data_IF_459991388043
#
_entry.id   IF_459991388043
#
_cell.length_a   1.000
_cell.length_b   1.000
_cell.length_c   1.000
_cell.angle_alpha   90.00
_cell.angle_beta   90.00
_cell.angle_gamma   90.00
#
_symmetry.space_group_name_H-M   'P 1'
#
loop_
_entity.id
_entity.type
_entity.pdbx_description
1 polymer ?
#
# COMPACT_ATOMS: atom_id res chain seq x y z
N UNK A 1 0.70 -52.62 0.87
CA UNK A 1 1.23 -51.81 1.06
C UNK A 1 1.01 -49.98 1.58
N UNK A 2 0.34 -50.22 3.14
CA UNK A 2 -0.01 -48.89 3.26
C UNK A 2 0.96 -47.71 3.46
N UNK A 3 0.34 -47.02 2.83
CA UNK A 3 1.42 -45.56 3.14
C UNK A 3 0.67 -44.66 4.23
N UNK A 4 0.97 -44.62 5.63
CA UNK A 4 0.75 -43.99 6.04
C UNK A 4 1.08 -42.58 6.34
N UNK A 5 0.11 -41.94 5.65
CA UNK A 5 -0.01 -40.65 5.91
C UNK A 5 -0.07 -39.96 7.29
N UNK A 6 1.69 -40.05 7.29
CA UNK A 6 1.91 -39.64 9.00
C UNK A 6 0.95 -37.72 9.03
N UNK A 7 0.39 -37.88 9.99
CA UNK A 7 -0.12 -36.62 10.27
C UNK A 7 0.94 -35.56 10.67
N UNK A 8 1.57 -34.68 9.78
CA UNK A 8 2.20 -33.70 10.03
C UNK A 8 1.67 -32.92 11.36
N UNK A 9 2.39 -33.13 12.51
CA UNK A 9 2.09 -32.06 13.63
C UNK A 9 1.90 -30.35 13.15
N UNK A 10 1.03 -29.65 13.71
CA UNK A 10 1.12 -28.39 13.40
C UNK A 10 2.65 -27.41 13.37
N UNK A 11 3.04 -28.50 14.59
CA UNK A 11 4.36 -27.36 14.84
C UNK A 11 5.63 -27.76 14.13
N UNK A 12 5.45 -28.98 13.35
CA UNK A 12 5.99 -29.35 12.27
C UNK A 12 6.18 -28.81 11.10
N UNK A 13 4.88 -28.34 10.52
CA UNK A 13 4.62 -27.47 9.86
C UNK A 13 5.04 -26.17 10.11
N UNK A 14 4.85 -25.63 10.92
CA UNK A 14 5.48 -24.53 11.32
C UNK A 14 7.03 -24.46 11.82
N UNK A 15 7.65 -25.04 11.94
CA UNK A 15 9.11 -24.98 11.69
C UNK A 15 9.67 -25.68 10.33
N UNK A 16 9.00 -26.16 9.95
CA UNK A 16 9.44 -26.29 7.71
C UNK A 16 9.37 -24.88 7.42
N UNK A 17 8.37 -24.43 7.88
CA UNK A 17 7.68 -22.93 6.87
C UNK A 17 8.85 -22.08 7.56
N UNK A 18 9.25 -21.90 8.78
CA UNK A 18 10.12 -21.19 9.18
C UNK A 18 11.35 -21.03 8.91
N UNK A 19 12.06 -22.24 8.46
CA UNK A 19 13.74 -23.67 7.69
C UNK A 19 13.39 -22.63 6.22
N UNK A 20 12.31 -23.05 5.99
CA UNK A 20 12.09 -22.40 4.30
C UNK A 20 11.89 -20.95 4.28
N UNK A 21 11.45 -20.30 4.79
CA UNK A 21 11.63 -18.74 4.98
C UNK A 21 13.13 -18.32 5.43
N UNK A 22 13.73 -18.84 6.52
CA UNK A 22 14.95 -18.78 6.35
C UNK A 22 16.10 -19.11 5.41
N UNK A 23 16.06 -19.95 5.08
CA UNK A 23 16.47 -20.43 3.47
C UNK A 23 16.34 -19.54 2.15
N UNK A 24 15.27 -19.36 2.03
CA UNK A 24 14.59 -18.37 1.61
C UNK A 24 15.32 -16.68 1.34
N UNK A 25 15.58 -16.15 2.73
CA UNK A 25 16.01 -15.07 2.87
C UNK A 25 14.83 -14.12 2.85
N UNK A 26 14.10 -14.90 2.92
CA UNK A 26 12.63 -13.80 3.25
C UNK A 26 13.15 -12.91 3.90
N UNK A 27 12.81 -12.69 5.72
CA UNK A 27 13.19 -11.80 6.22
C UNK A 27 14.52 -10.62 5.69
N UNK A 28 15.55 -10.54 4.90
CA UNK A 28 16.10 -9.75 4.51
C UNK A 28 15.97 -9.33 3.24
N UNK A 29 15.30 -9.51 2.15
CA UNK A 29 14.38 -9.13 1.39
C UNK A 29 12.97 -8.18 2.32
N UNK A 30 12.10 -8.65 2.91
CA UNK A 30 11.29 -8.39 3.63
C UNK A 30 11.59 -6.92 4.03
N UNK A 31 12.63 -6.75 4.91
CA UNK A 31 13.79 -5.62 5.67
C UNK A 31 13.72 -4.43 4.36
N UNK A 32 14.77 -5.12 3.47
CA UNK A 32 14.90 -4.11 2.53
C UNK A 32 13.88 -3.38 1.85
N UNK A 33 13.13 -4.48 1.77
CA UNK A 33 11.58 -3.67 0.88
C UNK A 33 11.22 -2.66 2.02
N UNK A 34 11.02 -2.95 3.04
CA UNK A 34 10.50 -2.13 4.17
C UNK A 34 11.47 -0.41 4.36
N UNK A 35 12.61 -0.92 4.61
CA UNK A 35 13.33 0.27 4.30
C UNK A 35 13.77 1.21 2.90
N UNK A 36 12.92 0.55 1.73
CA UNK A 36 13.33 1.58 0.96
C UNK A 36 11.87 2.06 0.32
N UNK A 37 10.64 1.49 1.43
CA UNK A 37 9.72 2.31 1.49
C UNK A 37 9.17 3.50 2.49
N UNK A 38 10.35 2.74 3.77
CA UNK A 38 10.34 4.42 4.63
C UNK A 38 11.30 5.03 3.64
N UNK A 39 12.23 5.15 3.17
CA UNK A 39 13.12 5.81 2.42
C UNK A 39 12.01 6.73 1.73
N UNK A 40 11.23 6.28 1.13
CA UNK A 40 10.83 6.59 -0.35
C UNK A 40 9.46 7.60 0.80
N UNK A 41 9.03 7.40 1.79
CA UNK A 41 7.86 8.23 2.68
C UNK A 41 8.18 9.47 2.29
N UNK A 42 9.46 10.19 2.82
CA UNK A 42 9.52 11.94 3.00
C UNK A 42 9.54 12.34 1.31
N UNK A 43 10.47 11.93 0.17
CA UNK A 43 10.02 12.65 -1.22
C UNK A 43 8.31 12.17 -1.82
N UNK A 44 7.75 11.15 -0.95
CA UNK A 44 6.36 10.96 -1.49
C UNK A 44 5.60 11.86 -1.18
N UNK A 45 5.82 12.59 0.35
CA UNK A 45 4.69 13.60 0.74
C UNK A 45 5.27 14.09 0.24
N UNK A 46 6.86 14.74 0.15
CA UNK A 46 7.30 16.40 -0.92
C UNK A 46 6.29 16.36 -2.18
N UNK A 47 6.19 15.11 -2.78
CA UNK A 47 5.36 15.04 -3.94
C UNK A 47 3.93 15.28 -4.39
N UNK A 48 3.47 14.58 -3.29
CA UNK A 48 1.74 14.97 -2.63
C UNK A 48 1.73 16.10 -2.13
N UNK A 49 2.56 16.95 -1.82
CA UNK A 49 2.02 18.31 -1.10
C UNK A 49 2.12 18.99 -2.38
N UNK A 50 3.03 19.07 -3.40
CA UNK A 50 3.15 19.35 -4.11
C UNK A 50 2.50 19.23 -5.68
N UNK A 51 1.53 18.58 -5.82
CA UNK A 51 0.63 18.65 -6.54
C UNK A 51 -0.88 18.85 -5.91
N UNK A 52 -0.63 19.15 -4.27
CA UNK A 52 -1.92 20.15 -4.19
C UNK A 52 -1.31 21.52 -4.93
N UNK A 53 -0.53 21.70 -4.64
CA UNK A 53 -0.38 23.32 -4.77
C UNK A 53 -0.53 23.36 -6.19
N UNK A 54 -1.22 22.65 -7.36
CA UNK A 54 -1.96 22.84 -8.45
C UNK A 54 -3.53 22.65 -8.76
N UNK A 55 -3.20 22.11 -7.63
CA UNK A 55 -5.22 22.23 -7.29
C UNK A 55 -5.51 23.83 -6.92
N UNK A 56 -6.87 23.99 -6.79
CA UNK A 56 -7.38 25.64 -6.56
C UNK A 56 -7.60 25.59 -4.75
N UNK A 57 -6.50 24.57 -4.16
CA UNK A 57 -6.73 24.39 -2.75
C UNK A 57 -5.18 25.39 -1.79
N UNK A 58 -5.86 26.10 -1.27
CA UNK A 58 -5.07 27.27 -0.59
C UNK A 58 -4.40 26.42 0.29
N UNK A 59 -3.94 27.17 0.66
CA UNK A 59 -2.48 26.98 2.22
C UNK A 59 -3.77 26.24 3.61
N UNK A 60 -4.46 27.64 3.66
CA UNK A 60 -5.16 27.60 4.74
C UNK A 60 -6.21 26.36 4.42
N UNK A 61 -6.51 26.34 3.37
CA UNK A 61 -7.75 24.55 4.19
C UNK A 61 -6.76 23.47 4.01
N UNK A 62 -5.49 23.52 3.30
CA UNK A 62 -5.01 22.22 3.41
C UNK A 62 -4.43 22.42 4.76
N UNK A 63 -4.37 23.11 5.24
CA UNK A 63 -3.69 23.47 7.03
C UNK A 63 -5.07 22.86 8.01
N UNK A 64 -6.31 23.59 7.31
CA UNK A 64 -7.38 23.25 8.21
C UNK A 64 -8.18 21.46 8.17
N UNK A 65 -7.64 21.34 7.05
CA UNK A 65 -7.89 19.51 6.92
C UNK A 65 -7.06 18.73 7.80
N UNK A 66 -5.88 19.09 7.77
CA UNK A 66 -4.77 18.56 8.59
C UNK A 66 -4.48 18.66 9.89
N UNK A 67 -5.32 19.78 10.58
CA UNK A 67 -5.37 19.91 11.86
C UNK A 67 -6.73 19.48 11.79
N UNK A 68 -7.58 18.93 11.35
CA UNK A 68 -8.83 18.44 11.57
C UNK A 68 -8.78 16.80 11.54
N UNK A 69 -7.99 15.93 10.62
CA UNK A 69 -7.74 15.20 10.67
C UNK A 69 -6.28 13.93 10.84
N UNK A 70 -5.21 15.00 11.27
CA UNK A 70 -4.03 14.26 11.83
C UNK A 70 -3.75 14.80 13.01
N UNK A 71 -3.17 13.59 14.19
CA UNK A 71 -3.26 13.58 15.37
C UNK A 71 -1.98 14.61 15.76
N UNK A 72 -2.47 15.05 16.85
CA UNK A 72 -1.80 16.27 17.53
C UNK A 72 -0.20 16.28 17.14
N UNK A 73 0.34 15.38 17.86
CA UNK A 73 1.80 14.87 18.06
C UNK A 73 2.01 15.01 16.91
N UNK A 74 2.01 14.28 15.23
CA UNK A 74 2.82 15.02 14.29
C UNK A 74 2.28 16.02 13.21
N UNK A 75 1.05 16.66 13.86
CA UNK A 75 0.46 17.90 13.13
C UNK A 75 1.95 19.07 13.18
N UNK A 76 2.43 19.18 13.47
CA UNK A 76 3.39 20.46 13.36
C UNK A 76 4.73 19.59 12.32
N UNK A 77 4.63 18.68 12.64
CA UNK A 77 5.46 18.35 11.64
C UNK A 77 5.40 18.10 9.83
N UNK A 78 4.03 17.99 9.58
CA UNK A 78 2.94 17.96 8.44
C UNK A 78 3.11 19.06 7.93
N UNK A 79 2.20 20.25 9.39
CA UNK A 79 2.21 21.79 8.53
C UNK A 79 3.64 21.93 7.99
N UNK A 80 4.71 21.86 9.00
CA UNK A 80 5.90 22.19 8.26
C UNK A 80 6.13 21.93 6.97
N UNK A 81 5.95 20.67 6.59
CA UNK A 81 6.45 19.95 5.42
C UNK A 81 5.12 21.13 4.24
N UNK A 82 4.15 20.99 4.12
CA UNK A 82 3.35 21.51 3.90
C UNK A 82 3.65 23.17 3.49
N UNK A 83 4.25 24.01 4.59
CA UNK A 83 4.42 25.26 4.28
C UNK A 83 5.66 25.65 3.89
N UNK A 84 6.31 24.64 3.87
CA UNK A 84 7.63 24.75 3.11
C UNK A 84 7.69 24.29 1.63
N UNK A 85 6.63 23.46 1.23
CA UNK A 85 6.18 23.16 -0.10
C UNK A 85 5.48 24.09 -0.93
N UNK A 86 4.34 24.61 -0.07
CA UNK A 86 4.06 26.11 -0.56
C UNK A 86 4.72 27.32 -1.11
N UNK A 87 5.99 27.51 0.00
CA UNK A 87 6.80 28.66 0.61
C UNK A 87 7.85 28.23 -0.75
N UNK A 88 8.05 27.20 -1.54
CA UNK A 88 9.50 26.56 -2.47
C UNK A 88 9.28 26.92 -3.89
N UNK A 89 10.31 27.03 -4.78
CA UNK A 89 10.11 26.98 -6.38
C UNK A 89 9.60 25.59 -6.75
N UNK A 90 9.24 26.04 -7.70
CA UNK A 90 7.83 25.00 -9.11
C UNK A 90 9.19 24.02 -8.99
N UNK A 91 10.80 24.10 -9.29
CA UNK A 91 11.83 23.32 -9.78
C UNK A 91 11.76 22.04 -8.54
N UNK A 92 11.37 22.00 -7.21
CA UNK A 92 11.26 21.25 -6.42
C UNK A 92 10.28 19.74 -6.21
N UNK A 93 9.50 20.03 -7.23
CA UNK A 93 8.52 19.15 -7.89
C UNK A 93 8.72 18.00 -8.73
N UNK A 94 9.32 18.06 -9.58
CA UNK A 94 10.00 17.04 -10.59
C UNK A 94 11.28 16.29 -10.02
N UNK A 95 11.63 16.53 -8.92
CA UNK A 95 13.11 16.35 -8.46
C UNK A 95 12.35 15.41 -7.33
N UNK A 96 11.54 15.74 -6.64
CA UNK A 96 11.02 15.18 -5.72
C UNK A 96 9.85 13.85 -5.99
N UNK A 97 9.37 14.30 -7.07
CA UNK A 97 8.65 12.78 -7.70
C UNK A 97 9.67 11.90 -8.24
N UNK A 98 10.64 12.09 -9.14
CA UNK A 98 11.60 11.31 -9.47
C UNK A 98 12.23 11.21 -8.21
N UNK A 99 12.56 11.00 -7.13
CA UNK A 99 13.30 10.88 -6.40
C UNK A 99 12.16 9.47 -5.20
N UNK A 100 11.16 10.08 -5.52
CA UNK A 100 10.00 9.43 -4.55
C UNK A 100 10.04 7.72 -5.25
N UNK A 101 9.46 8.11 -6.46
CA UNK A 101 9.44 6.64 -7.79
C UNK A 101 10.27 5.25 -7.84
N UNK A 102 12.23 6.55 -8.07
CA UNK A 102 12.86 5.70 -7.60
C UNK A 102 13.25 4.92 -6.16
N UNK A 103 13.20 5.49 -5.17
CA UNK A 103 12.91 5.12 -3.65
C UNK A 103 12.35 3.91 -3.72
N UNK A 104 10.88 4.08 -4.15
CA UNK A 104 10.27 3.13 -4.32
C UNK A 104 10.07 2.13 -5.38
N UNK A 105 10.35 2.63 -6.58
CA UNK A 105 10.92 1.34 -7.34
C UNK A 105 12.15 0.50 -6.95
N UNK A 106 12.68 0.97 -5.44
CA UNK A 106 13.92 -0.16 -4.96
C UNK A 106 12.97 -1.14 -4.32
N UNK A 107 11.93 -0.70 -3.51
CA UNK A 107 11.51 -1.70 -2.88
C UNK A 107 10.49 -2.43 -3.60
N UNK A 108 10.03 -2.22 -4.65
CA UNK A 108 9.44 -3.38 -5.57
C UNK A 108 10.43 -4.09 -5.96
N UNK A 109 11.37 -3.67 -6.21
CA UNK A 109 12.70 -4.16 -7.01
C UNK A 109 13.49 -5.74 -5.72
N UNK A 110 13.09 -5.10 -4.23
CA UNK A 110 13.40 -6.14 -3.25
C UNK A 110 12.61 -7.05 -3.01
N UNK A 111 11.16 -6.73 -3.31
CA UNK A 111 10.08 -7.92 -3.43
C UNK A 111 9.81 -8.65 -4.42
N UNK A 112 10.78 -8.29 -5.88
CA UNK A 112 10.98 -9.15 -6.78
C UNK A 112 11.97 -9.82 -6.23
N UNK A 113 13.00 -9.79 -5.78
CA UNK A 113 14.10 -10.49 -5.54
C UNK A 113 13.42 -11.54 -4.52
N UNK A 114 13.17 -10.97 -3.51
CA UNK A 114 12.58 -12.08 -2.32
C UNK A 114 11.94 -12.82 -3.08
N UNK A 115 10.77 -12.75 -4.32
CA UNK A 115 9.77 -13.75 -4.28
C UNK A 115 10.24 -14.39 -5.61
N UNK A 116 11.62 -14.21 -6.30
CA UNK A 116 12.44 -14.74 -6.88
C UNK A 116 12.97 -16.06 -6.47
N UNK A 117 13.70 -15.36 -5.10
CA UNK A 117 14.16 -16.26 -4.22
C UNK A 117 13.56 -17.57 -3.53
N UNK A 118 12.40 -17.29 -3.37
CA UNK A 118 10.87 -18.27 -2.55
C UNK A 118 11.00 -19.12 -3.76
N UNK A 119 10.54 -18.62 -4.92
CA UNK A 119 10.72 -19.77 -6.28
C UNK A 119 11.48 -20.33 -6.84
N UNK A 120 12.75 -19.81 -6.58
CA UNK A 120 14.22 -20.63 -7.13
C UNK A 120 14.24 -19.85 -8.37
N UNK A 121 14.18 -18.82 -9.19
CA UNK A 121 14.04 -18.85 -10.29
C UNK A 121 14.84 -17.29 -10.18
N UNK A 122 15.93 -17.87 -11.15
CA UNK A 122 16.82 -16.95 -11.42
C UNK A 122 16.53 -15.56 -12.37
N UNK A 123 16.65 -13.92 -12.11
CA UNK A 123 16.03 -12.94 -13.23
C UNK A 123 17.29 -12.75 -13.86
N UNK A 124 16.58 -13.36 -15.34
CA UNK A 124 17.31 -13.36 -16.29
C UNK A 124 16.40 -11.80 -17.19
N UNK A 125 15.87 -11.45 -16.69
CA UNK A 125 15.64 -10.08 -17.14
C UNK A 125 16.61 -8.95 -17.10
N UNK A 126 16.97 -7.85 -18.42
CA UNK A 126 18.00 -6.91 -18.00
C UNK A 126 17.69 -5.68 -17.13
N UNK A 127 18.50 -5.33 -16.39
CA UNK A 127 18.68 -4.31 -15.32
C UNK A 127 17.23 -3.23 -15.62
N UNK A 128 17.93 -2.38 -16.56
CA UNK A 128 16.91 -1.64 -17.02
C UNK A 128 15.26 -1.60 -17.25
N UNK A 129 15.26 -3.58 -17.84
CA UNK A 129 13.52 -3.56 -17.85
C UNK A 129 13.30 -4.00 -16.18
N UNK A 130 13.90 -4.98 -15.73
CA UNK A 130 13.63 -4.98 -14.40
C UNK A 130 13.12 -3.81 -13.20
N UNK A 131 13.68 -2.29 -13.64
CA UNK A 131 13.87 -1.06 -13.21
C UNK A 131 12.58 -0.64 -13.59
N UNK A 132 12.16 -0.32 -15.07
CA UNK A 132 10.81 0.20 -15.47
C UNK A 132 9.77 -0.64 -14.96
N UNK A 133 9.75 -2.47 -14.73
CA UNK A 133 8.38 -3.03 -14.50
C UNK A 133 8.58 -2.65 -12.95
N UNK A 134 9.70 -2.05 -12.23
CA UNK A 134 9.39 -1.74 -10.45
C UNK A 134 8.31 -0.16 -10.73
N UNK A 135 9.29 0.65 -11.42
CA UNK A 135 8.38 1.72 -11.47
C UNK A 135 7.21 1.81 -11.80
N UNK A 136 7.10 1.54 -13.31
CA UNK A 136 5.22 0.78 -13.30
C UNK A 136 4.51 0.35 -12.24
N UNK A 137 4.79 -0.66 -11.91
CA UNK A 137 3.94 -1.17 -10.68
C UNK A 137 3.90 -0.34 -9.73
N UNK A 138 5.31 0.52 -8.87
CA UNK A 138 4.69 1.37 -8.06
C UNK A 138 3.89 2.37 -7.95
N UNK A 139 3.85 3.11 -9.51
CA UNK A 139 2.67 4.10 -9.96
C UNK A 139 1.63 3.77 -10.05
N UNK A 140 0.96 2.10 -10.55
CA UNK A 140 -0.34 1.71 -10.47
C UNK A 140 -0.49 1.39 -9.00
N UNK A 141 0.35 1.10 -8.08
CA UNK A 141 0.05 0.92 -6.75
C UNK A 141 -0.21 1.94 -6.13
N UNK A 142 0.50 2.94 -6.46
CA UNK A 142 0.44 4.39 -5.73
C UNK A 142 -1.12 5.09 -5.80
N UNK A 143 -1.63 4.98 -7.44
CA UNK A 143 -3.02 5.41 -8.13
C UNK A 143 -3.85 4.35 -7.14
N UNK A 144 -3.94 3.03 -6.91
CA UNK A 144 -4.46 2.20 -6.21
C UNK A 144 -4.86 2.71 -4.52
N UNK A 145 -3.86 3.10 -3.73
CA UNK A 145 -3.37 3.66 -2.78
C UNK A 145 -4.46 4.98 -2.89
N UNK A 146 -3.81 5.95 -3.46
CA UNK A 146 -4.91 6.92 -3.60
C UNK A 146 -6.32 7.00 -3.86
N UNK A 147 -6.85 6.17 -4.51
CA UNK A 147 -8.16 6.26 -4.99
C UNK A 147 -8.74 5.39 -4.09
N UNK A 148 -8.31 4.56 -3.59
CA UNK A 148 -8.54 4.15 -2.32
C UNK A 148 -9.00 5.14 -0.77
N UNK A 149 -8.15 5.78 -0.66
CA UNK A 149 -8.07 6.61 0.53
C UNK A 149 -9.37 7.71 -0.09
N UNK A 150 -9.16 8.37 -1.23
CA UNK A 150 -10.46 8.98 -1.64
C UNK A 150 -11.58 8.86 -1.33
N UNK A 151 -11.62 7.29 -1.71
CA UNK A 151 -12.97 6.61 -1.83
C UNK A 151 -13.43 6.53 -0.18
N UNK A 152 -12.48 6.28 0.99
CA UNK A 152 -12.83 6.12 2.13
C UNK A 152 -13.03 6.91 2.89
N UNK A 153 -12.27 8.54 2.56
CA UNK A 153 -12.28 9.42 2.86
C UNK A 153 -13.53 10.60 2.34
N UNK A 154 -13.60 10.72 1.59
CA UNK A 154 -14.58 11.34 0.22
C UNK A 154 -15.75 10.30 -0.04
N UNK A 155 -15.77 9.26 0.55
CA UNK A 155 -17.28 8.72 -0.53
C UNK A 155 -18.18 8.80 0.35
N UNK A 156 -18.68 9.37 1.37
CA UNK A 156 -20.19 10.24 1.88
C UNK A 156 -20.35 11.46 1.30
N UNK A 157 -18.68 11.89 1.08
CA UNK A 157 -19.51 13.75 0.52
C UNK A 157 -19.59 13.24 -0.92
N UNK A 158 -18.60 12.55 -2.07
CA UNK A 158 -19.12 12.14 -3.09
C UNK A 158 -21.00 11.48 -3.24
N UNK A 159 -21.07 10.38 -2.94
CA UNK A 159 -22.49 10.01 -2.30
C UNK A 159 -23.75 11.11 -2.47
N UNK A 160 -22.93 11.94 -1.29
CA UNK A 160 -24.17 13.08 -1.38
C UNK A 160 -24.47 13.76 -2.75
N UNK A 161 -23.39 14.30 -2.88
CA UNK A 161 -22.95 15.26 -4.20
C UNK A 161 -23.57 14.29 -5.81
N UNK A 162 -23.22 13.14 -5.57
CA UNK A 162 -23.90 12.68 -6.77
C UNK A 162 -25.19 12.37 -6.39
N UNK A 163 -26.13 12.33 -5.35
CA UNK A 163 -27.38 12.02 -5.26
C UNK A 163 -28.16 13.05 -5.27
N UNK A 164 -27.24 14.58 -5.26
CA UNK A 164 -28.27 15.50 -5.50
C UNK A 164 -28.62 16.00 -6.97
N UNK A 165 -27.26 15.47 -7.63
CA UNK A 165 -27.37 15.83 -9.57
C UNK A 165 -27.98 14.70 -10.09
N UNK A 166 -28.16 13.54 -9.24
CA UNK A 166 -28.47 12.26 -10.45
C UNK A 166 -28.75 11.00 -9.11
N UNK A 167 -30.26 11.31 -9.07
CA UNK A 167 -30.62 10.07 -7.72
C UNK A 167 -30.72 8.61 -7.69
N UNK A 168 -30.48 7.82 -8.76
CA UNK A 168 -29.73 6.73 -9.40
C UNK A 168 -28.40 6.95 -9.06
N UNK A 169 -27.15 7.60 -9.44
CA UNK A 169 -25.94 7.42 -8.86
C UNK A 169 -25.50 7.34 -7.63
N UNK A 170 -26.88 8.08 -6.75
CA UNK A 170 -26.58 8.28 -5.33
C UNK A 170 -26.40 7.06 -4.80
N UNK A 171 -27.80 6.15 -5.19
CA UNK A 171 -28.25 4.96 -4.40
C UNK A 171 -26.70 3.75 -5.27
N UNK A 172 -26.60 4.27 -6.00
CA UNK A 172 -25.14 2.93 -6.67
C UNK A 172 -24.17 3.75 -5.56
N UNK A 173 -23.65 4.41 -5.74
CA UNK A 173 -22.57 4.72 -4.77
C UNK A 173 -22.82 4.45 -3.38
N UNK A 174 -23.84 5.21 -2.86
CA UNK A 174 -24.36 4.35 -1.65
C UNK A 174 -24.28 3.06 -1.09
N UNK A 175 -24.43 2.03 -2.35
CA UNK A 175 -23.95 0.91 -2.42
C UNK A 175 -22.77 0.51 -2.37
N UNK A 176 -22.05 0.89 -3.35
CA UNK A 176 -20.62 0.84 -3.16
C UNK A 176 -19.51 0.83 -1.62
N UNK A 177 -20.22 2.36 -0.76
CA UNK A 177 -19.52 2.78 0.56
C UNK A 177 -20.39 2.05 1.78
N UNK A 178 -21.15 1.41 1.02
CA UNK A 178 -21.79 0.45 2.12
C UNK A 178 -21.15 -0.91 2.38
N UNK A 179 -20.56 -1.42 0.99
CA UNK A 179 -19.66 -2.54 0.89
C UNK A 179 -17.93 -2.26 0.87
N UNK A 180 -17.78 -0.99 1.47
CA UNK A 180 -16.50 -0.33 1.30
C UNK A 180 -15.23 -1.45 2.27
N UNK A 181 -15.65 -2.10 3.23
CA UNK A 181 -14.67 -3.26 3.79
C UNK A 181 -14.71 -4.01 2.51
N UNK A 182 -15.70 -4.75 2.33
CA UNK A 182 -15.46 -5.80 1.36
C UNK A 182 -14.76 -5.35 -0.28
N UNK A 183 -14.71 -4.05 -0.48
CA UNK A 183 -13.87 -3.28 -1.86
C UNK A 183 -12.56 -3.87 -1.41
N UNK A 184 -12.64 -2.94 -0.20
CA UNK A 184 -10.73 -2.70 0.27
C UNK A 184 -10.05 -4.29 0.25
N UNK A 185 -11.03 -4.97 0.87
CA UNK A 185 -10.39 -6.74 0.96
C UNK A 185 -10.07 -7.18 -1.29
N UNK A 186 -11.39 -7.29 -1.79
CA UNK A 186 -11.56 -6.90 -2.84
C UNK A 186 -9.98 -6.62 -3.83
N UNK A 187 -9.86 -5.59 -3.59
CA UNK A 187 -8.79 -4.51 -3.54
C UNK A 187 -7.01 -5.06 -4.10
N UNK A 188 -7.23 -5.26 -2.09
CA UNK A 188 -5.99 -5.92 -1.78
C UNK A 188 -5.62 -6.84 -2.41
N UNK A 189 -6.59 -7.94 -2.28
CA UNK A 189 -6.59 -9.47 -3.06
C UNK A 189 -6.07 -9.32 -4.30
N UNK A 190 -6.75 -8.42 -5.21
CA UNK A 190 -6.45 -8.20 -6.58
C UNK A 190 -4.94 -7.65 -6.67
N UNK A 191 -4.48 -6.73 -5.96
CA UNK A 191 -3.20 -5.77 -5.57
C UNK A 191 -2.44 -7.36 -5.62
N UNK A 192 -2.50 -8.32 -4.65
CA UNK A 192 -1.70 -9.08 -4.14
C UNK A 192 -1.94 -10.30 -5.36
N UNK A 193 -2.48 -10.56 -5.91
CA UNK A 193 -2.66 -11.19 -7.08
C UNK A 193 -1.74 -11.11 -8.37
N UNK A 194 -1.72 -9.51 -8.64
CA UNK A 194 -1.41 -9.30 -9.52
C UNK A 194 0.21 -9.19 -9.30
N UNK A 195 0.57 -8.82 -8.04
CA UNK A 195 2.09 -8.89 -7.82
C UNK A 195 2.90 -10.32 -7.92
N UNK A 196 2.02 -11.31 -6.99
CA UNK A 196 2.37 -12.68 -7.03
C UNK A 196 2.52 -12.93 -8.77
N UNK A 197 2.01 -12.68 -9.74
CA UNK A 197 1.84 -13.28 -10.79
C UNK A 197 3.18 -12.34 -11.68
N UNK A 198 3.10 -11.40 -11.71
CA UNK A 198 3.79 -10.32 -12.71
C UNK A 198 5.23 -9.95 -11.85
N UNK A 199 5.52 -9.85 -10.78
CA UNK A 199 7.00 -9.86 -10.17
C UNK A 199 7.52 -11.07 -10.25
N UNK A 200 7.68 -12.26 -10.31
CA UNK A 200 8.82 -12.79 -10.22
C UNK A 200 8.90 -13.21 -11.43
N UNK A 201 10.31 -13.34 -12.11
CA UNK A 201 10.15 -13.83 -13.47
C UNK A 201 10.13 -15.18 -13.90
N UNK A 202 9.09 -15.50 -13.82
CA UNK A 202 7.96 -16.97 -14.17
C UNK A 202 6.57 -16.35 -14.84
N UNK A 203 6.66 -18.02 -15.68
CA UNK A 203 5.19 -18.07 -16.53
C UNK A 203 4.53 -18.83 -14.95
N UNK A 204 3.74 -18.32 -14.63
CA UNK A 204 2.69 -18.66 -13.26
C UNK A 204 0.96 -18.26 -13.96
N UNK A 205 -0.04 -19.26 -13.59
CA UNK A 205 -1.44 -18.75 -14.11
C UNK A 205 -1.66 -18.15 -13.32
N UNK A 206 -2.81 -17.30 -13.04
CA UNK A 206 -3.33 -16.33 -12.41
C UNK A 206 -4.42 -17.16 -11.08
N UNK A 207 -4.74 -18.90 -11.38
CA UNK A 207 -5.10 -19.39 -10.41
C UNK A 207 -4.72 -20.11 -9.31
N UNK A 208 -3.13 -19.99 -10.06
CA UNK A 208 -1.94 -21.00 -9.31
C UNK A 208 -2.01 -20.09 -7.90
N UNK A 209 -1.71 -18.12 -8.11
CA UNK A 209 -2.06 -17.89 -7.47
C UNK A 209 -2.76 -16.90 -6.25
N UNK A 210 -3.93 -17.49 -6.40
CA UNK A 210 -5.59 -17.07 -5.60
C UNK A 210 -4.96 -17.58 -4.28
N UNK A 211 -4.55 -19.06 -4.09
CA UNK A 211 -4.12 -19.08 -2.43
C UNK A 211 -3.26 -18.01 -1.86
N UNK A 212 -2.28 -17.86 -2.37
CA UNK A 212 -1.24 -17.17 -2.09
C UNK A 212 -1.98 -15.35 -1.51
N UNK A 213 -2.37 -15.19 -2.64
CA UNK A 213 -2.87 -13.79 -2.72
C UNK A 213 -4.37 -13.48 -1.24
N UNK A 214 -4.95 -14.80 -1.26
CA UNK A 214 -6.26 -15.19 -0.48
C UNK A 214 -5.28 -14.48 1.01
N UNK A 215 -4.56 -15.75 1.17
CA UNK A 215 -3.90 -16.02 2.57
C UNK A 215 -3.35 -14.29 3.04
N UNK A 216 -2.40 -13.71 2.22
CA UNK A 216 -1.74 -12.48 2.33
C UNK A 216 -2.84 -11.21 2.70
N UNK A 217 -3.94 -11.24 2.06
CA UNK A 217 -5.27 -10.30 1.86
C UNK A 217 -6.04 -10.78 3.30
N UNK A 218 -6.02 -11.51 3.59
CA UNK A 218 -6.72 -11.97 5.25
C UNK A 218 -5.94 -11.99 5.94
N UNK A 219 -4.31 -12.07 5.95
CA UNK A 219 -3.27 -11.56 6.84
C UNK A 219 -3.30 -10.14 7.20
N UNK A 220 -3.19 -9.72 5.91
CA UNK A 220 -3.25 -8.02 5.96
C UNK A 220 -4.34 -7.52 6.62
N UNK A 221 -5.56 -7.96 6.66
CA UNK A 221 -6.99 -7.48 7.02
C UNK A 221 -7.18 -7.83 8.56
N UNK A 222 -6.89 -8.93 8.74
CA UNK A 222 -6.53 -9.29 10.76
C UNK A 222 -5.37 -8.43 11.13
N UNK A 223 -4.79 -8.24 10.72
CA UNK A 223 -3.37 -7.40 11.49
C UNK A 223 -3.83 -5.89 11.21
N UNK A 224 -4.75 -5.30 10.48
CA UNK A 224 -5.09 -4.00 10.66
C UNK A 224 -6.11 -4.14 11.41
N UNK A 225 -6.65 -4.82 12.03
CA UNK A 225 -8.41 -5.13 12.69
C UNK A 225 -7.32 -5.36 14.20
N UNK A 226 -6.78 -5.79 14.23
CA UNK A 226 -5.77 -5.97 15.50
C UNK A 226 -4.80 -4.36 15.81
N UNK A 227 -4.61 -4.16 14.95
CA UNK A 227 -3.59 -2.38 14.99
C UNK A 227 -5.18 -1.69 15.20
N UNK A 228 -6.03 -1.74 14.59
CA UNK A 228 -6.73 -0.67 15.31
C UNK A 228 -7.64 -0.72 16.37
N UNK A 229 -7.58 -1.78 16.54
CA UNK A 229 -8.24 -2.07 18.34
C UNK A 229 -7.31 -1.87 19.67
N UNK A 230 -5.73 -2.04 19.30
CA UNK A 230 -4.78 -1.24 19.72
C UNK A 230 -4.26 0.56 19.76
N UNK A 231 -4.91 0.82 19.20
CA UNK A 231 -5.26 2.20 19.09
C UNK A 231 -6.07 2.68 19.70
N UNK A 232 -6.97 2.09 19.82
CA UNK A 232 -8.42 2.45 20.16
C UNK A 232 -8.27 2.05 22.03
N UNK A 233 -7.81 1.32 22.02
CA UNK A 233 -7.47 0.38 23.45
C UNK A 233 -6.63 2.07 24.25
N UNK A 234 -5.59 2.29 23.26
CA UNK A 234 -4.25 3.06 23.87
C UNK A 234 -4.69 4.77 23.73
N UNK A 235 -6.05 4.87 23.22
CA UNK A 235 -6.47 6.09 22.92
C UNK A 235 -5.34 7.10 22.47
N UNK A 236 -4.43 6.84 21.24
CA UNK A 236 -3.74 7.18 20.41
C UNK A 236 -4.60 8.05 19.70
N UNK A 237 -4.15 8.98 19.82
CA UNK A 237 -5.31 10.37 18.82
C UNK A 237 -6.94 10.43 19.19
N UNK A 238 -7.10 10.03 20.11
CA UNK A 238 -8.28 11.06 20.97
C UNK A 238 -7.63 11.83 21.63
N UNK A 239 -7.53 13.24 21.49
CA UNK A 239 -7.92 14.57 21.92
C UNK A 239 -9.09 14.35 23.06
N UNK A 240 -9.05 14.70 24.19
CA UNK A 240 -10.60 14.99 25.04
C UNK A 240 -10.67 16.15 24.73
N UNK A 241 -11.84 15.70 24.01
CA UNK A 241 -12.61 17.41 24.54
C UNK A 241 -13.19 17.61 25.58
#
# INVERSE_FOLDING_TARGET
MDKKKEKQSVLQLLFGFMDRANGDHVGAYAAQAAYFLIMSFIPFILFLTTIIRYTPLTYNMVSETIRAFVPHNIQNFVLTIVSEVYGRSTAVVPISAIMALWSAGKAMQSLTNGLNSIYHVHETRNWLITRMYAVVYTFLFSIAIIASLLLLVLGNQIQIMAGKYVPFLGRIIGKIIGARTALVFAGLFLIFLILYKMLPNRKATFKSQVPGALLIAAGWSLFSYFFSIYFDMFQIGRAHV
#
